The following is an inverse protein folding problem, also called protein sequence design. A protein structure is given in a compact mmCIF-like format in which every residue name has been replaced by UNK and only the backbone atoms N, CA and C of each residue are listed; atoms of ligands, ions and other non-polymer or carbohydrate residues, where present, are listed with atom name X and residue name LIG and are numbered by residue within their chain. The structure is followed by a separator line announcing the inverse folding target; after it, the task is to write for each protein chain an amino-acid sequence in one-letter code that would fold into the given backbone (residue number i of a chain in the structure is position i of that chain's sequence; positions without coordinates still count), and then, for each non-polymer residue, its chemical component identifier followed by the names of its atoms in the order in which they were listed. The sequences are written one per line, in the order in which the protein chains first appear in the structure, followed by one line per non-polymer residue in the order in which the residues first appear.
data_IF_351950015637
#
_entry.id   IF_351950015637
#
_cell.length_a   1.000
_cell.length_b   1.000
_cell.length_c   1.000
_cell.angle_alpha   90.00
_cell.angle_beta   90.00
_cell.angle_gamma   90.00
#
_symmetry.space_group_name_H-M   'P 1'
#
loop_
_entity.id
_entity.type
_entity.pdbx_description
1 polymer ?
#
# COMPACT_ATOMS: atom_id res chain seq x y z
N UNK A 1 19.91 -34.06 38.58
CA UNK A 1 18.57 -34.58 38.90
C UNK A 1 18.51 -35.44 38.16
N UNK A 2 17.29 -36.27 37.95
CA UNK A 2 17.22 -37.44 37.67
C UNK A 2 16.64 -37.87 36.45
N UNK A 3 17.35 -38.64 35.60
CA UNK A 3 16.71 -39.31 34.67
C UNK A 3 15.63 -40.19 34.84
N UNK A 4 14.67 -40.34 34.08
CA UNK A 4 13.69 -41.62 33.76
C UNK A 4 12.96 -41.01 32.79
N UNK A 5 13.06 -42.57 31.40
CA UNK A 5 12.24 -42.50 30.87
C UNK A 5 11.09 -43.10 30.67
N UNK A 6 9.58 -42.85 29.60
CA UNK A 6 8.62 -44.03 29.61
C UNK A 6 8.31 -44.67 28.39
N UNK A 7 8.52 -46.06 28.06
CA UNK A 7 8.75 -46.97 27.86
C UNK A 7 6.93 -46.83 27.21
N UNK A 8 6.92 -47.44 25.44
CA UNK A 8 6.59 -49.03 25.33
C UNK A 8 4.99 -48.97 25.26
N UNK A 9 4.13 -49.90 24.44
CA UNK A 9 3.61 -50.83 23.84
C UNK A 9 2.14 -50.43 23.41
N UNK A 10 1.91 -51.03 22.05
CA UNK A 10 1.61 -52.20 21.57
C UNK A 10 0.40 -52.46 20.72
N UNK A 11 0.68 -52.87 19.56
CA UNK A 11 -0.19 -54.05 19.24
C UNK A 11 -1.66 -53.43 18.75
N UNK A 12 -2.05 -53.52 17.41
CA UNK A 12 -2.31 -54.21 16.18
C UNK A 12 -3.56 -55.13 16.98
N UNK A 13 -4.19 -55.11 15.66
CA UNK A 13 -4.95 -56.16 14.80
C UNK A 13 -6.43 -56.30 14.13
N UNK A 14 -6.10 -56.50 12.86
CA UNK A 14 -7.43 -56.50 11.51
C UNK A 14 -8.34 -57.26 12.31
N UNK A 15 -9.59 -56.66 11.47
CA UNK A 15 -11.06 -57.75 11.19
C UNK A 15 -11.39 -57.81 9.57
N UNK A 16 -11.04 -58.38 9.16
CA UNK A 16 -11.65 -58.69 7.86
C UNK A 16 -13.27 -59.26 8.08
N UNK A 17 -14.16 -58.55 7.27
CA UNK A 17 -15.54 -58.72 6.90
C UNK A 17 -15.80 -58.77 5.20
N UNK A 18 -16.02 -60.50 5.23
CA UNK A 18 -16.70 -60.84 3.84
C UNK A 18 -17.76 -60.63 4.11
N UNK A 19 -18.72 -60.20 2.63
CA UNK A 19 -19.55 -60.82 1.99
C UNK A 19 -21.16 -60.09 2.20
N UNK A 20 -21.66 -59.75 1.44
CA UNK A 20 -22.61 -60.47 0.44
C UNK A 20 -23.24 -60.10 -1.03
N UNK A 21 -22.66 -60.73 -1.63
CA UNK A 21 -23.58 -59.84 -3.08
C UNK A 21 -25.15 -60.06 -3.24
N UNK A 22 -25.45 -58.87 -3.91
CA UNK A 22 -26.76 -58.25 -4.09
C UNK A 22 -26.62 -57.77 -5.65
N UNK A 23 -27.87 -58.79 -6.33
CA UNK A 23 -27.80 -58.90 -7.68
C UNK A 23 -28.25 -57.32 -8.16
N UNK A 24 -27.37 -57.16 -9.06
CA UNK A 24 -27.46 -55.84 -9.95
C UNK A 24 -28.62 -55.63 -10.86
N UNK A 25 -30.09 -54.96 -10.30
CA UNK A 25 -30.82 -54.32 -11.13
C UNK A 25 -30.40 -53.26 -11.66
N UNK A 26 -30.83 -53.58 -13.26
CA UNK A 26 -30.24 -52.53 -14.42
C UNK A 26 -30.85 -51.32 -13.93
N UNK A 27 -30.32 -50.21 -12.87
CA UNK A 27 -31.11 -48.92 -12.89
C UNK A 27 -30.72 -48.26 -13.87
N UNK A 28 -31.92 -47.65 -14.77
CA UNK A 28 -31.31 -46.54 -15.55
C UNK A 28 -30.64 -45.66 -15.65
N UNK A 29 -29.53 -45.16 -16.28
CA UNK A 29 -28.61 -43.92 -15.94
C UNK A 29 -29.40 -42.73 -16.39
N UNK A 30 -30.02 -42.50 -14.85
CA UNK A 30 -30.27 -40.91 -14.40
C UNK A 30 -29.13 -40.11 -14.67
N UNK A 31 -29.37 -39.00 -15.58
CA UNK A 31 -28.32 -38.18 -16.17
C UNK A 31 -28.35 -37.22 -14.69
N UNK A 32 -26.94 -37.80 -13.93
CA UNK A 32 -26.33 -37.08 -12.44
C UNK A 32 -26.16 -35.06 -13.15
N UNK A 33 -27.54 -34.21 -13.52
CA UNK A 33 -26.43 -33.23 -13.51
C UNK A 33 -25.99 -32.82 -13.17
N UNK A 34 -24.80 -32.21 -13.60
CA UNK A 34 -23.53 -31.61 -13.26
C UNK A 34 -24.10 -30.64 -12.27
N UNK A 35 -23.20 -31.16 -10.94
CA UNK A 35 -23.23 -30.16 -9.43
C UNK A 35 -22.80 -28.75 -9.94
N UNK A 36 -23.56 -27.92 -9.63
CA UNK A 36 -23.03 -26.13 -10.22
C UNK A 36 -21.49 -26.72 -9.74
N UNK A 37 -20.60 -26.07 -10.42
CA UNK A 37 -19.12 -25.84 -10.33
C UNK A 37 -19.45 -25.14 -8.90
N UNK A 38 -19.08 -25.07 -8.09
CA UNK A 38 -18.43 -23.81 -7.07
C UNK A 38 -17.53 -22.54 -7.67
N UNK A 39 -18.24 -21.49 -7.51
CA UNK A 39 -17.78 -19.81 -8.26
C UNK A 39 -16.20 -20.08 -8.08
N UNK A 40 -15.90 -19.59 -9.35
CA UNK A 40 -14.24 -19.94 -9.13
C UNK A 40 -14.26 -18.50 -8.43
N UNK A 41 -12.75 -19.16 -6.96
CA UNK A 41 -12.12 -18.23 -6.45
C UNK A 41 -11.53 -16.43 -7.17
N UNK A 42 -12.20 -15.34 -6.86
CA UNK A 42 -11.66 -14.36 -7.47
C UNK A 42 -10.64 -14.41 -7.98
N UNK A 43 -9.62 -14.23 -9.09
CA UNK A 43 -8.35 -13.78 -9.45
C UNK A 43 -7.33 -12.92 -8.55
N UNK A 44 -6.55 -13.35 -7.59
CA UNK A 44 -5.56 -12.32 -6.93
C UNK A 44 -4.38 -11.53 -7.31
N UNK A 45 -4.20 -10.51 -7.17
CA UNK A 45 -3.14 -9.61 -7.51
C UNK A 45 -2.23 -9.42 -5.93
N UNK A 46 -0.86 -9.43 -6.72
CA UNK A 46 -0.07 -9.50 -5.69
C UNK A 46 1.30 -8.31 -6.09
N UNK A 47 1.12 -7.69 -5.17
CA UNK A 47 1.96 -5.97 -5.15
C UNK A 47 3.29 -6.01 -4.32
N UNK A 48 4.45 -6.09 -5.10
CA UNK A 48 5.51 -6.05 -3.56
C UNK A 48 6.11 -4.61 -3.86
N UNK A 49 6.59 -4.39 -2.77
CA UNK A 49 7.63 -3.24 -2.57
C UNK A 49 8.71 -2.90 -1.25
N UNK A 50 9.94 -2.84 -1.72
CA UNK A 50 11.14 -3.09 -0.71
C UNK A 50 11.42 -2.02 -0.57
N UNK A 51 11.06 -1.57 1.33
CA UNK A 51 11.38 -0.32 1.80
C UNK A 51 13.02 -0.15 2.56
N UNK A 52 13.53 0.88 2.32
CA UNK A 52 14.96 0.62 3.10
C UNK A 52 14.90 1.51 4.71
N UNK A 53 14.50 1.13 5.48
CA UNK A 53 14.33 1.33 7.08
C UNK A 53 15.97 1.23 7.59
N UNK A 54 16.65 2.54 8.15
CA UNK A 54 17.60 2.43 9.01
C UNK A 54 18.41 1.54 8.31
N UNK A 55 19.09 1.65 7.00
CA UNK A 55 19.93 0.69 5.78
C UNK A 55 19.83 -1.04 6.42
N UNK A 56 18.25 -1.02 6.36
CA UNK A 56 17.71 -2.82 6.97
C UNK A 56 16.58 -2.25 5.39
N UNK A 57 16.44 -3.33 4.66
CA UNK A 57 15.69 -3.68 3.45
C UNK A 57 14.56 -4.91 3.80
N UNK A 58 13.35 -3.76 3.74
CA UNK A 58 12.29 -4.72 4.70
C UNK A 58 10.87 -4.72 2.51
N UNK A 59 10.85 -5.97 2.67
CA UNK A 59 10.04 -6.57 1.40
C UNK A 59 8.16 -6.65 2.09
N UNK A 60 7.40 -5.71 1.74
CA UNK A 60 6.05 -5.62 1.98
C UNK A 60 5.33 -6.28 0.88
N UNK A 61 5.07 -7.44 1.41
CA UNK A 61 3.71 -8.36 -0.04
C UNK A 61 2.33 -7.62 0.49
N UNK A 62 1.80 -7.25 -0.49
CA UNK A 62 0.05 -7.02 -0.57
C UNK A 62 -0.50 -7.88 -1.66
N UNK A 63 -1.75 -8.94 -1.29
CA UNK A 63 -2.20 -9.34 -2.07
C UNK A 63 -3.92 -8.55 -1.82
N UNK A 64 -4.47 -8.60 -3.42
CA UNK A 64 -5.79 -8.11 -3.03
C UNK A 64 -6.58 -8.65 -4.09
N UNK A 65 -7.83 -8.78 -4.29
CA UNK A 65 -8.31 -9.48 -5.51
C UNK A 65 -8.61 -8.58 -6.81
N UNK A 66 -8.50 -9.23 -8.26
CA UNK A 66 -8.77 -8.09 -9.17
C UNK A 66 -9.44 -6.66 -9.00
N UNK A 67 -10.42 -7.01 -8.19
CA UNK A 67 -11.48 -6.11 -8.28
C UNK A 67 -11.21 -5.07 -6.60
N UNK A 68 -9.68 -4.98 -6.64
CA UNK A 68 -8.66 -4.30 -5.23
C UNK A 68 -9.47 -4.48 -4.04
N UNK A 69 -10.00 -5.38 -3.67
CA UNK A 69 -10.25 -6.11 -2.27
C UNK A 69 -9.50 -6.54 -1.35
N UNK A 70 -8.87 -6.28 -0.07
CA UNK A 70 -7.65 -6.46 0.70
C UNK A 70 -7.96 -8.00 0.73
N UNK A 71 -6.24 -8.64 0.40
CA UNK A 71 -6.67 -10.15 0.82
C UNK A 71 -5.70 -10.34 1.97
N UNK A 72 -4.87 -10.02 1.94
CA UNK A 72 -3.55 -9.86 2.97
C UNK A 72 -2.59 -8.96 2.74
N UNK A 73 -1.78 -8.86 4.39
CA UNK A 73 -0.45 -8.04 3.84
C UNK A 73 0.91 -8.18 4.89
N UNK A 74 2.05 -8.68 4.23
CA UNK A 74 3.10 -9.71 5.22
C UNK A 74 3.97 -8.32 5.18
N UNK A 75 4.94 -8.03 6.18
CA UNK A 75 6.49 -7.85 6.37
C UNK A 75 7.32 -8.67 6.24
N UNK A 76 7.91 -8.90 5.50
CA UNK A 76 9.86 -9.40 5.48
C UNK A 76 10.89 -9.09 6.16
N UNK A 77 12.12 -9.21 5.88
CA UNK A 77 13.18 -8.61 5.57
C UNK A 77 13.26 -9.43 4.08
N UNK A 78 14.58 -8.59 3.86
CA UNK A 78 15.39 -9.31 2.21
C UNK A 78 15.95 -10.20 1.92
N UNK A 79 15.62 -11.43 3.44
CA UNK A 79 15.96 -12.55 3.25
C UNK A 79 14.87 -13.57 3.24
N UNK A 80 13.56 -13.26 2.96
CA UNK A 80 12.32 -13.68 2.96
C UNK A 80 12.03 -13.82 4.34
N UNK A 81 12.56 -14.00 5.73
CA UNK A 81 12.04 -13.97 6.83
C UNK A 81 11.12 -13.24 7.39
N UNK A 82 9.73 -13.01 8.20
CA UNK A 82 9.22 -12.67 8.72
C UNK A 82 9.62 -11.32 9.63
N UNK A 83 9.50 -10.45 9.86
CA UNK A 83 9.88 -9.14 10.23
C UNK A 83 9.40 -9.28 11.93
N UNK A 84 9.51 -10.04 12.55
CA UNK A 84 9.12 -10.25 14.03
C UNK A 84 8.97 -8.90 14.98
N UNK A 85 9.89 -8.27 14.93
CA UNK A 85 9.90 -6.76 15.82
C UNK A 85 8.98 -5.94 15.27
N UNK A 86 8.06 -6.21 14.16
CA UNK A 86 7.03 -5.20 13.88
C UNK A 86 5.70 -6.10 13.96
N UNK A 87 4.83 -5.54 15.02
CA UNK A 87 3.47 -5.17 15.12
C UNK A 87 2.82 -4.99 14.20
N UNK A 88 1.78 -6.14 13.68
CA UNK A 88 0.80 -5.99 12.61
C UNK A 88 -0.65 -5.65 13.09
N UNK A 89 -1.04 -4.23 12.45
CA UNK A 89 -1.93 -3.84 12.92
C UNK A 89 -2.97 -3.50 11.64
N UNK A 90 -4.22 -3.75 11.34
CA UNK A 90 -5.10 -4.44 10.31
C UNK A 90 -6.58 -3.82 10.82
N UNK A 91 -7.02 -2.37 10.10
CA UNK A 91 -7.94 -1.81 9.54
C UNK A 91 -8.78 -2.23 8.76
N UNK A 92 -9.78 -2.81 8.34
CA UNK A 92 -10.23 -2.93 7.27
C UNK A 92 -11.43 -2.27 7.62
N UNK A 93 -11.52 -0.91 6.20
CA UNK A 93 -12.87 -0.03 5.98
C UNK A 93 -14.03 -0.90 5.73
N UNK A 94 -15.35 -0.47 5.96
CA UNK A 94 -16.62 -1.68 6.10
C UNK A 94 -17.43 -1.59 4.75
N UNK A 95 -16.70 -0.80 3.74
CA UNK A 95 -17.51 -1.68 2.04
C UNK A 95 -17.25 -1.13 1.13
N UNK A 96 -16.17 -0.08 0.75
CA UNK A 96 -15.73 0.08 -0.19
C UNK A 96 -14.08 0.06 -1.08
N UNK A 97 -13.81 -1.17 -0.66
CA UNK A 97 -12.52 -1.77 -1.15
C UNK A 97 -11.18 -0.66 -0.44
N UNK A 98 -11.71 -0.01 1.04
CA UNK A 98 -11.17 0.60 1.81
C UNK A 98 -10.32 -0.45 2.68
N UNK A 99 -9.18 -0.29 3.01
CA UNK A 99 -7.98 -0.81 3.61
C UNK A 99 -6.98 0.56 4.13
N UNK A 100 -6.28 -0.56 5.66
CA UNK A 100 -5.17 0.13 6.44
C UNK A 100 -4.69 -0.58 6.98
N UNK A 101 -3.56 -1.41 6.40
CA UNK A 101 -2.26 -2.10 7.34
C UNK A 101 -1.45 -1.42 7.85
N UNK A 102 -1.16 -0.92 9.22
CA UNK A 102 0.55 -0.87 9.90
C UNK A 102 1.18 -1.77 10.81
N UNK A 103 2.34 -1.52 9.97
CA UNK A 103 3.42 -2.63 10.49
C UNK A 103 4.17 -1.46 11.27
N UNK A 104 4.28 -1.82 12.70
CA UNK A 104 4.74 -0.38 13.72
C UNK A 104 5.88 -1.20 14.45
N UNK A 105 7.38 -0.63 14.42
CA UNK A 105 8.44 -1.25 15.55
C UNK A 105 8.22 -0.42 16.25
N UNK A 106 7.95 -0.45 17.33
CA UNK A 106 8.05 -0.04 18.53
C UNK A 106 9.38 0.76 19.20
N UNK A 107 10.47 -0.57 18.84
CA UNK A 107 12.32 -0.12 19.28
C UNK A 107 12.65 0.51 18.70
N UNK A 108 12.12 1.08 17.15
CA UNK A 108 12.45 1.78 15.90
C UNK A 108 11.75 3.00 15.58
N UNK A 109 11.02 3.15 16.35
CA UNK A 109 9.95 3.67 15.84
C UNK A 109 9.03 3.96 14.13
N UNK A 110 9.07 3.01 13.78
CA UNK A 110 9.02 2.78 12.03
C UNK A 110 7.92 2.68 12.20
N UNK A 111 7.10 2.93 10.97
CA UNK A 111 5.35 2.97 11.16
C UNK A 111 5.39 3.05 9.22
N UNK A 112 5.15 0.99 9.06
CA UNK A 112 5.06 1.21 7.48
C UNK A 112 3.84 1.10 6.72
N UNK A 113 3.23 1.78 6.51
CA UNK A 113 1.54 1.75 6.11
C UNK A 113 0.98 1.22 4.90
N UNK A 114 0.16 0.28 4.68
CA UNK A 114 -0.34 0.11 3.63
C UNK A 114 -1.54 0.30 3.18
N UNK A 115 -2.15 1.42 2.43
CA UNK A 115 -3.42 2.00 2.05
C UNK A 115 -3.97 1.85 0.61
N UNK A 116 -5.11 1.12 1.01
CA UNK A 116 -6.02 1.12 -0.04
C UNK A 116 -7.27 1.81 -0.26
N UNK A 117 -7.94 2.34 -1.51
CA UNK A 117 -9.00 2.90 -1.70
C UNK A 117 -9.12 2.67 -3.10
N UNK A 118 -10.50 2.78 -3.11
CA UNK A 118 -11.35 2.40 -4.85
C UNK A 118 -10.24 1.74 -5.84
N UNK A 119 -9.64 0.73 -5.45
CA UNK A 119 -8.76 -0.05 -6.39
C UNK A 119 -7.55 0.69 -6.46
N UNK A 120 -7.17 1.30 -5.74
CA UNK A 120 -5.89 2.41 -5.59
C UNK A 120 -5.38 1.76 -4.36
N UNK A 121 -3.81 1.16 -4.94
CA UNK A 121 -2.61 0.39 -3.38
C UNK A 121 -2.00 1.77 -3.72
N UNK A 122 -1.39 2.35 -1.90
CA UNK A 122 -0.66 3.07 -1.15
C UNK A 122 -0.21 2.37 -0.36
N UNK A 123 1.53 2.28 -1.11
CA UNK A 123 2.36 1.91 -0.11
C UNK A 123 3.20 2.89 0.13
N UNK A 124 2.89 3.46 1.97
CA UNK A 124 3.53 4.73 2.47
C UNK A 124 4.60 4.23 3.34
N UNK A 125 5.70 4.56 3.48
CA UNK A 125 6.59 3.95 4.97
C UNK A 125 6.62 5.63 5.65
N UNK A 126 6.70 5.72 6.61
CA UNK A 126 6.76 6.58 7.95
C UNK A 126 7.66 6.25 8.94
N UNK A 127 8.77 7.02 9.21
CA UNK A 127 9.69 6.71 10.16
C UNK A 127 9.57 7.73 11.54
N UNK A 128 8.45 7.40 12.92
CA UNK A 128 8.97 7.99 13.64
C UNK A 128 9.08 7.30 14.80
N UNK A 129 10.24 8.01 15.37
CA UNK A 129 11.14 7.37 16.38
C UNK A 129 10.01 6.97 17.91
N UNK A 130 9.90 6.16 18.53
CA UNK A 130 9.42 5.82 19.46
C UNK A 130 9.92 6.04 20.97
N UNK A 131 11.11 6.47 21.08
CA UNK A 131 11.28 6.80 22.58
C UNK A 131 11.17 8.54 22.67
N UNK A 132 10.69 9.05 21.77
CA UNK A 132 10.28 10.21 21.68
C UNK A 132 11.19 11.33 21.66
N UNK A 133 12.62 10.69 20.71
CA UNK A 133 13.62 11.48 20.70
C UNK A 133 13.46 11.72 19.07
N UNK A 134 13.54 13.16 18.65
CA UNK A 134 13.53 13.33 17.60
C UNK A 134 14.65 13.05 16.37
N UNK A 135 14.15 12.84 15.10
CA UNK A 135 15.16 11.84 14.43
C UNK A 135 15.93 13.15 13.94
N UNK A 136 17.01 13.09 13.90
CA UNK A 136 17.60 14.29 13.07
C UNK A 136 17.84 13.68 11.46
N UNK A 137 18.54 14.85 10.82
CA UNK A 137 18.74 14.54 9.73
C UNK A 137 19.88 13.49 9.54
N UNK A 138 20.50 13.43 10.08
CA UNK A 138 22.12 12.64 10.12
C UNK A 138 21.71 11.01 10.43
N UNK A 139 20.36 10.97 11.35
CA UNK A 139 20.15 9.64 11.51
C UNK A 139 19.48 8.84 10.07
N UNK A 140 18.92 9.61 9.32
CA UNK A 140 17.77 9.60 7.94
C UNK A 140 19.37 10.26 6.73
N UNK A 141 19.99 10.62 6.82
CA UNK A 141 20.62 11.09 5.72
C UNK A 141 21.87 9.71 5.29
N UNK A 142 22.16 9.65 4.15
CA UNK A 142 22.95 8.61 3.08
C UNK A 142 22.09 8.44 2.04
N UNK A 143 22.05 7.31 1.09
CA UNK A 143 21.86 6.75 0.24
C UNK A 143 20.85 5.60 0.31
N UNK A 144 19.88 5.56 -0.16
CA UNK A 144 19.04 4.63 -0.10
C UNK A 144 18.14 3.82 -1.48
N UNK A 145 17.39 3.05 -1.23
CA UNK A 145 17.41 2.37 -2.26
C UNK A 145 15.40 2.18 -2.09
N UNK A 146 14.62 2.69 -3.01
CA UNK A 146 13.38 1.89 -2.77
C UNK A 146 12.98 0.58 -4.13
N UNK A 147 12.63 -0.64 -4.34
CA UNK A 147 12.32 -0.74 -5.26
C UNK A 147 10.71 -1.31 -5.14
N UNK A 148 9.96 -2.11 -6.45
CA UNK A 148 8.89 -2.39 -6.39
C UNK A 148 8.18 -2.80 -7.74
N UNK A 149 7.42 -4.19 -7.32
CA UNK A 149 6.58 -4.26 -8.81
C UNK A 149 5.28 -3.37 -8.58
N UNK A 150 4.98 -1.96 -9.19
CA UNK A 150 4.42 -1.28 -9.11
C UNK A 150 3.17 -1.60 -9.56
N UNK A 151 3.12 -2.54 -10.65
CA UNK A 151 1.59 -2.92 -11.28
C UNK A 151 1.50 -4.62 -11.09
N UNK A 152 2.20 -5.08 -10.03
CA UNK A 152 1.54 -6.68 -10.21
C UNK A 152 1.98 -7.68 -11.05
N UNK A 153 3.06 -7.10 -12.02
CA UNK A 153 2.99 -7.66 -13.49
C UNK A 153 4.45 -8.36 -13.79
N UNK A 154 5.00 -8.08 -12.38
CA UNK A 154 6.54 -9.01 -12.51
C UNK A 154 7.36 -8.07 -13.12
N UNK A 155 7.02 -6.57 -13.69
CA UNK A 155 8.35 -5.58 -13.55
C UNK A 155 8.48 -4.96 -12.41
N UNK A 156 9.79 -4.41 -12.49
CA UNK A 156 10.30 -3.81 -11.26
C UNK A 156 11.12 -2.44 -12.29
N UNK A 157 10.30 -1.33 -10.94
CA UNK A 157 10.70 0.28 -10.43
C UNK A 157 11.89 -0.36 -9.16
N UNK A 158 13.39 0.56 -9.47
CA UNK A 158 13.87 0.52 -8.87
C UNK A 158 14.41 2.24 -8.76
N UNK A 159 14.66 3.16 -7.66
CA UNK A 159 15.11 4.38 -7.36
C UNK A 159 16.24 4.57 -6.05
N UNK A 160 17.19 5.08 -6.40
CA UNK A 160 18.17 5.35 -5.26
C UNK A 160 18.57 7.17 -5.43
N UNK A 161 18.00 7.04 -3.89
CA UNK A 161 18.14 8.51 -3.47
C UNK A 161 18.90 9.11 -2.85
N UNK A 162 19.60 9.90 -2.38
CA UNK A 162 20.27 10.48 -1.17
C UNK A 162 19.55 11.12 -0.55
N UNK A 163 19.53 11.20 0.72
CA UNK A 163 18.90 12.21 1.87
C UNK A 163 20.14 12.94 2.28
N UNK A 164 20.32 14.27 2.89
CA UNK A 164 21.40 14.96 3.05
C UNK A 164 20.94 16.16 3.52
N UNK A 165 21.82 17.26 4.24
CA UNK A 165 22.06 18.62 4.89
C UNK A 165 23.01 19.17 4.16
N UNK A 166 21.84 20.29 3.95
CA UNK A 166 22.63 21.76 3.30
C UNK A 166 23.52 22.87 4.18
N UNK A 167 24.33 23.42 3.97
CA UNK A 167 25.30 24.28 4.82
C UNK A 167 24.14 25.08 6.01
N UNK A 168 22.69 25.18 5.96
CA UNK A 168 21.94 25.74 6.73
C UNK A 168 21.37 25.10 7.80
N UNK A 169 21.61 23.07 7.34
CA UNK A 169 21.04 22.39 8.32
C UNK A 169 19.47 22.22 7.51
N UNK A 170 19.21 22.58 6.52
CA UNK A 170 17.86 21.81 5.93
C UNK A 170 17.95 20.42 5.04
N UNK A 171 17.49 19.90 5.06
CA UNK A 171 16.97 18.55 4.16
C UNK A 171 17.15 18.83 3.36
N UNK A 172 17.88 17.86 2.17
CA UNK A 172 18.12 17.77 0.60
C UNK A 172 17.98 16.63 -0.25
N UNK A 173 17.46 16.28 -0.53
CA UNK A 173 16.70 14.95 -1.51
C UNK A 173 17.41 15.37 -2.80
N UNK A 174 18.23 13.85 -3.32
CA UNK A 174 18.76 13.67 -4.78
C UNK A 174 18.15 12.30 -5.37
N UNK A 175 17.81 12.68 -6.63
CA UNK A 175 17.21 10.93 -7.39
C UNK A 175 18.73 10.82 -7.84
N UNK A 176 19.69 9.71 -7.50
CA UNK A 176 20.75 9.06 -7.95
C UNK A 176 20.63 8.77 -9.28
N UNK A 177 20.01 7.59 -9.21
CA UNK A 177 19.11 7.21 -10.48
C UNK A 177 17.68 6.10 -10.37
N UNK A 178 17.48 5.85 -11.64
CA UNK A 178 16.27 5.43 -11.63
C UNK A 178 16.25 4.03 -12.21
N UNK A 179 15.98 2.70 -12.57
CA UNK A 179 16.16 1.84 -12.98
C UNK A 179 14.76 0.86 -13.68
N UNK A 180 14.10 0.73 -14.35
CA UNK A 180 13.15 0.16 -14.85
C UNK A 180 13.53 -1.89 -15.57
N UNK A 181 12.49 -2.50 -14.94
CA UNK A 181 12.26 -4.27 -16.00
C UNK A 181 11.47 -4.26 -16.38
N UNK A 182 11.29 -5.18 -17.39
CA UNK A 182 9.73 -5.91 -17.95
C UNK A 182 9.11 -4.87 -18.70
N UNK A 183 7.62 -4.77 -18.15
CA UNK A 183 6.62 -3.30 -19.03
C UNK A 183 6.49 -2.44 -17.87
N UNK A 184 7.34 -1.91 -17.40
CA UNK A 184 7.84 -0.84 -16.83
C UNK A 184 8.52 0.22 -17.37
N UNK A 185 7.95 1.24 -16.74
CA UNK A 185 8.32 3.16 -17.45
C UNK A 185 8.56 3.81 -16.75
N UNK A 186 9.38 4.58 -16.17
CA UNK A 186 9.46 5.61 -15.75
C UNK A 186 10.12 7.16 -15.87
N UNK A 187 10.02 7.96 -15.83
CA UNK A 187 10.41 9.35 -15.69
C UNK A 187 12.44 9.21 -15.00
N UNK A 188 13.26 9.69 -15.64
CA UNK A 188 14.43 9.84 -15.29
C UNK A 188 15.24 8.69 -15.87
N UNK A 189 14.58 7.41 -16.24
CA UNK A 189 15.32 6.26 -17.19
C UNK A 189 15.82 7.36 -18.64
N UNK A 190 14.70 8.00 -19.59
CA UNK A 190 15.09 7.70 -20.58
C UNK A 190 15.15 9.28 -20.94
N UNK A 191 16.30 10.31 -21.68
CA UNK A 191 15.99 11.66 -21.99
C UNK A 191 15.33 12.44 -22.54
N UNK A 192 14.12 11.73 -23.30
CA UNK A 192 12.77 12.47 -23.41
C UNK A 192 11.57 12.29 -22.57
N UNK A 193 11.95 11.64 -21.04
CA UNK A 193 11.09 11.75 -19.93
C UNK A 193 12.19 12.09 -18.83
N UNK A 194 12.95 13.13 -19.11
CA UNK A 194 13.73 13.31 -17.83
C UNK A 194 12.97 13.76 -16.25
N UNK A 195 13.60 13.31 -15.31
CA UNK A 195 13.08 13.55 -13.72
C UNK A 195 12.08 15.15 -13.87
N UNK A 196 11.21 15.69 -12.97
CA UNK A 196 10.60 16.79 -13.09
C UNK A 196 11.24 17.28 -11.63
N UNK A 197 11.53 18.87 -12.04
CA UNK A 197 12.47 19.42 -10.93
C UNK A 197 11.79 19.07 -9.51
N UNK A 198 12.30 19.03 -8.20
CA UNK A 198 12.01 19.04 -6.94
C UNK A 198 11.21 20.16 -6.73
N UNK A 199 9.94 19.42 -5.65
CA UNK A 199 9.50 20.61 -4.91
C UNK A 199 9.99 21.24 -3.43
N UNK A 200 10.36 21.77 -3.51
CA UNK A 200 10.70 22.54 -2.15
C UNK A 200 9.86 23.76 -1.20
N UNK A 201 9.32 23.40 -0.04
CA UNK A 201 8.13 24.09 0.36
C UNK A 201 9.05 24.49 1.55
N UNK A 202 8.51 25.99 1.90
CA UNK A 202 9.42 26.61 3.12
C UNK A 202 8.38 27.32 3.99
N UNK A 203 7.32 26.89 4.94
CA UNK A 203 6.90 27.74 5.90
C UNK A 203 7.70 27.68 7.54
N UNK A 204 7.45 28.91 7.52
CA UNK A 204 8.30 29.10 8.94
C UNK A 204 8.70 27.84 9.49
N UNK A 205 9.38 27.42 10.40
CA UNK A 205 10.06 26.15 10.77
C UNK A 205 9.74 24.95 10.32
N UNK A 206 9.47 24.85 9.24
CA UNK A 206 9.19 23.69 7.83
C UNK A 206 9.73 23.82 6.83
N UNK A 207 10.43 22.70 6.68
CA UNK A 207 10.95 22.36 5.75
C UNK A 207 10.87 21.13 4.69
N UNK A 208 10.44 21.06 3.31
CA UNK A 208 9.77 19.98 2.85
C UNK A 208 10.60 19.90 1.18
N UNK A 209 10.96 19.20 1.48
CA UNK A 209 11.54 18.44 -0.39
C UNK A 209 11.01 17.34 -0.83
N UNK A 210 10.19 17.37 -1.88
CA UNK A 210 9.26 16.30 -2.50
C UNK A 210 10.08 15.85 -4.17
N UNK A 211 10.21 14.35 -4.24
CA UNK A 211 10.75 14.37 -5.67
C UNK A 211 9.30 13.50 -6.27
N UNK A 212 8.61 13.77 -7.50
CA UNK A 212 7.66 12.78 -8.13
C UNK A 212 8.42 12.13 -8.87
N UNK A 213 8.27 11.21 -9.31
CA UNK A 213 8.41 10.13 -10.69
C UNK A 213 7.08 9.70 -11.02
N UNK A 214 6.90 9.69 -12.33
CA UNK A 214 5.84 8.89 -12.91
C UNK A 214 6.05 7.75 -13.70
N UNK A 215 5.26 6.57 -13.23
CA UNK A 215 5.97 5.42 -13.95
C UNK A 215 4.38 4.99 -14.78
N UNK A 216 4.87 4.18 -15.81
CA UNK A 216 3.89 4.01 -16.32
C UNK A 216 4.20 2.58 -16.97
N UNK A 217 3.18 1.57 -17.85
CA UNK A 217 3.23 0.36 -17.84
C UNK A 217 3.11 0.54 -20.00
N UNK A 218 2.93 -0.63 -20.55
CA UNK A 218 2.34 -0.84 -21.70
C UNK A 218 1.46 -0.76 -22.08
N UNK A 219 0.13 -1.02 -20.79
CA UNK A 219 -1.21 -0.87 -20.74
C UNK A 219 -1.69 0.09 -20.56
N UNK A 220 -0.85 0.99 -20.59
CA UNK A 220 -1.20 2.86 -19.85
C UNK A 220 -1.70 3.04 -18.58
N UNK A 221 -1.29 1.63 -17.79
CA UNK A 221 -1.70 1.85 -16.35
C UNK A 221 -0.27 3.05 -15.83
N UNK A 222 -0.97 3.72 -14.76
CA UNK A 222 0.13 4.96 -14.56
C UNK A 222 0.32 5.02 -12.83
N UNK A 223 0.96 5.33 -12.03
CA UNK A 223 1.51 5.59 -11.03
C UNK A 223 2.48 6.27 -10.70
N UNK A 224 2.58 7.02 -9.70
CA UNK A 224 3.63 7.85 -8.76
C UNK A 224 4.58 7.70 -7.93
N UNK A 225 5.68 7.64 -7.92
CA UNK A 225 6.51 7.42 -6.80
C UNK A 225 6.99 8.76 -5.69
N UNK A 226 6.22 9.21 -5.00
CA UNK A 226 6.74 10.39 -3.97
C UNK A 226 7.74 9.70 -3.39
N UNK A 227 9.05 10.51 -3.21
CA UNK A 227 10.02 10.77 -2.10
C UNK A 227 9.83 11.75 -1.24
N UNK A 228 9.71 12.01 -0.25
CA UNK A 228 9.66 13.25 0.74
C UNK A 228 10.05 13.13 1.81
N UNK A 229 11.31 14.64 1.53
CA UNK A 229 11.69 14.54 3.08
C UNK A 229 11.24 16.15 3.64
N UNK A 230 10.65 15.92 4.86
CA UNK A 230 10.09 16.98 5.94
C UNK A 230 10.80 16.89 6.74
N UNK A 231 11.07 18.48 7.64
CA UNK A 231 11.98 18.73 8.84
C UNK A 231 10.46 19.56 9.48
N UNK A 232 10.09 19.43 10.69
CA UNK A 232 9.55 20.21 11.29
C UNK A 232 9.45 20.65 13.07
N UNK A 233 9.58 21.56 13.11
CA UNK A 233 10.31 21.47 14.71
C UNK A 233 11.32 21.38 15.22
N UNK A 234 12.20 20.81 13.93
CA UNK A 234 13.38 20.19 14.45
C UNK A 234 13.97 18.38 14.16
N UNK A 235 12.22 18.06 13.75
CA UNK A 235 12.30 16.75 13.23
C UNK A 235 12.23 16.39 12.18
N UNK A 236 12.81 15.05 11.79
CA UNK A 236 12.99 14.70 10.09
C UNK A 236 12.15 13.26 9.83
N UNK A 237 11.14 13.58 9.08
CA UNK A 237 10.28 12.75 8.10
C UNK A 237 11.09 11.91 6.95
N UNK A 238 11.16 11.10 7.18
CA UNK A 238 11.07 10.42 5.01
C UNK A 238 10.14 9.84 4.75
N UNK A 239 9.58 10.00 4.20
CA UNK A 239 8.62 9.43 3.48
C UNK A 239 8.89 8.84 2.08
N UNK A 240 8.34 7.16 1.61
CA UNK A 240 8.33 7.51 0.56
C UNK A 240 6.90 6.55 0.28
N UNK A 241 6.12 7.09 -1.28
CA UNK A 241 4.88 6.68 -0.73
C UNK A 241 4.32 6.01 -3.13
N UNK A 242 4.17 5.14 -3.12
CA UNK A 242 3.81 4.94 -4.21
C UNK A 242 2.08 4.76 -4.67
N UNK A 243 1.03 5.17 -5.49
CA UNK A 243 0.20 5.85 -5.89
C UNK A 243 0.28 4.76 -6.98
N UNK A 244 -0.86 3.89 -7.26
CA UNK A 244 -1.84 3.28 -8.84
C UNK A 244 -2.46 4.46 -8.81
N UNK A 245 -2.62 5.15 -9.94
CA UNK A 245 -3.58 6.30 -10.45
C UNK A 245 -4.06 4.86 -11.19
N UNK A 246 -5.76 4.93 -11.30
CA UNK A 246 -6.33 4.04 -12.02
C UNK A 246 -6.50 5.16 -13.26
N UNK A 247 -6.46 4.43 -14.39
CA UNK A 247 -7.17 4.75 -16.15
C UNK A 247 -8.57 5.31 -15.62
N UNK A 248 -8.71 6.62 -15.87
CA UNK A 248 -10.26 7.49 -15.80
C UNK A 248 -11.24 5.98 -16.26
N UNK A 249 -11.94 5.22 -16.03
CA UNK A 249 -13.03 5.02 -16.59
C UNK A 249 -13.55 5.98 -17.03
N UNK A 250 -14.05 5.50 -18.65
CA UNK A 250 -14.76 6.67 -19.25
C UNK A 250 -16.09 6.93 -19.07
N UNK A 251 -16.70 6.21 -18.13
CA UNK A 251 -17.90 5.90 -17.10
C UNK A 251 -18.80 7.21 -16.36
N UNK A 252 -17.76 7.97 -15.61
CA UNK A 252 -18.20 8.88 -14.97
C UNK A 252 -18.59 10.36 -15.72
N UNK A 253 -18.47 10.11 -17.13
CA UNK A 253 -19.43 11.10 -17.95
C UNK A 253 -20.41 11.34 -18.03
N UNK A 254 -21.49 10.46 -17.64
CA UNK A 254 -22.83 10.33 -17.11
C UNK A 254 -23.11 12.04 -16.04
N UNK A 255 -22.75 13.21 -16.99
CA UNK A 255 -23.13 14.32 -16.42
C UNK A 255 -24.94 13.92 -16.60
N UNK A 256 -25.60 13.60 -15.13
CA UNK A 256 -26.79 13.55 -15.32
C UNK A 256 -26.87 15.53 -15.22
N UNK A 257 -27.19 15.69 -16.52
CA UNK A 257 -28.16 17.04 -16.91
C UNK A 257 -29.17 16.70 -15.60
N UNK A 258 -29.10 16.97 -14.33
CA UNK A 258 -30.18 18.12 -13.75
C UNK A 258 -30.37 19.13 -14.70
N UNK A 259 -31.22 18.83 -15.38
CA UNK A 259 -31.85 19.93 -15.97
C UNK A 259 -32.56 20.93 -14.68
N UNK A 260 -31.68 22.16 -14.55
CA UNK A 260 -31.98 23.46 -13.77
C UNK A 260 -33.48 23.33 -14.10
N UNK A 261 -34.19 22.79 -13.95
CA UNK A 261 -36.17 23.55 -13.94
C UNK A 261 -35.78 24.79 -13.01
N UNK A 262 -35.41 25.93 -13.71
CA UNK A 262 -36.15 27.39 -13.51
C UNK A 262 -37.65 27.35 -13.06
N UNK A 263 -37.93 27.36 -11.79
CA UNK A 263 -39.07 27.54 -11.05
C UNK A 263 -38.52 28.75 -10.00
N UNK A 264 -38.72 29.88 -11.05
CA UNK A 264 -39.16 31.37 -10.32
C UNK A 264 -40.24 31.19 -9.31
N UNK A 265 -40.10 31.43 -8.24
CA UNK A 265 -40.56 32.02 -7.40
C UNK A 265 -40.47 32.90 -6.42
N UNK A 266 -39.52 34.07 -7.34
CA UNK A 266 -40.64 35.44 -6.50
C UNK A 266 -41.21 35.19 -4.99
N UNK A 267 -40.81 35.97 -3.92
CA UNK A 267 -41.27 36.50 -2.52
C UNK A 267 -40.30 37.42 -2.59
N UNK A 268 -40.87 38.82 -2.86
CA UNK A 268 -40.15 40.00 -1.83
C UNK A 268 -40.48 39.89 -0.37
N UNK A 269 -39.38 39.78 0.58
CA UNK A 269 -40.21 40.66 2.20
C UNK A 269 -39.14 41.49 2.56
N UNK A 270 -39.40 42.90 2.63
CA UNK A 270 -38.49 44.08 2.79
C UNK A 270 -38.07 43.76 4.20
N UNK A 271 -37.12 44.74 4.86
CA UNK A 271 -36.94 45.60 6.13
C UNK A 271 -36.22 45.04 7.17
N UNK A 272 -35.24 45.88 7.71
CA UNK A 272 -34.88 46.18 8.47
C UNK A 272 -35.02 45.78 9.67
N UNK A 273 -33.78 45.86 10.52
CA UNK A 273 -33.43 47.15 11.63
C UNK A 273 -31.50 46.76 12.39
N UNK A 274 -31.58 47.76 12.54
CA UNK A 274 -30.04 48.30 13.18
C UNK A 274 -30.11 47.42 14.28
N UNK A 275 -28.42 47.35 14.71
CA UNK A 275 -28.16 47.15 15.86
C UNK A 275 -26.82 47.05 16.44
N UNK A 276 -26.06 48.63 15.91
CA UNK A 276 -24.83 48.31 17.13
C UNK A 276 -24.90 48.07 18.78
N UNK A 277 -23.72 47.28 19.06
CA UNK A 277 -23.53 47.40 20.30
C UNK A 277 -21.82 47.49 20.34
N UNK A 278 -20.94 48.54 20.48
CA UNK A 278 -20.15 48.37 21.17
C UNK A 278 -20.05 47.89 23.07
N UNK A 279 -19.42 46.96 23.77
CA UNK A 279 -19.03 46.75 24.57
C UNK A 279 -17.78 46.58 24.69
N UNK A 280 -16.68 47.39 25.15
CA UNK A 280 -15.58 47.44 26.06
C UNK A 280 -14.36 46.20 26.23
#
# INVERSE_FOLDING_TARGET
MRIRPRLLAGAAAAALAIGVSSPALAQSADASSPDPAAPAAPAEVTTTATVPVFGTDLTITVVTTADGDFVSADLTTADGTPAPDYVKVEKIGDHDGKFKVSFVNDTTGVKIEVKGKDGKIGIETEIEPTDGSTPTVDAVAGTHTWMGDPFGNGGSLKVTYTVGVDADGNPTLTVDNVEVAGDVFAEGVWTDYPLQDQKVEMEHDEYKVEQKILVWNAANDSGTLKIEVEREHGEVQVKAEFKLDKPKSHDDDDDHHESDHDDHDDDHHDDDHHGDHDED
#
